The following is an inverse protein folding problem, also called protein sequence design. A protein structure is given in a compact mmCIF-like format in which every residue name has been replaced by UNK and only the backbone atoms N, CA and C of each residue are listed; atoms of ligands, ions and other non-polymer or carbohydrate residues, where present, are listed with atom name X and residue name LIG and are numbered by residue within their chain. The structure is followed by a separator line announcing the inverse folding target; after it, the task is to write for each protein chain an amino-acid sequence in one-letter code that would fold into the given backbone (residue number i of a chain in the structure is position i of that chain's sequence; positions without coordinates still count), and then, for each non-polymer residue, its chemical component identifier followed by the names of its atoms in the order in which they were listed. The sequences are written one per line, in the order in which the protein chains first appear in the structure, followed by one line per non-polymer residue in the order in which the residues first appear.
data_IF_391526194269
#
_entry.id   IF_391526194269
#
_cell.length_a   1.000
_cell.length_b   1.000
_cell.length_c   1.000
_cell.angle_alpha   90.00
_cell.angle_beta   90.00
_cell.angle_gamma   90.00
#
_symmetry.space_group_name_H-M   'P 1'
#
loop_
_entity.id
_entity.type
_entity.pdbx_description
1 polymer ?
#
# COMPACT_ATOMS: atom_id res chain seq x y z
N UNK A 1 -16.37 -13.27 5.24
CA UNK A 1 -16.94 -12.10 4.73
C UNK A 1 -15.45 -11.35 4.07
N UNK A 2 -15.63 -11.27 2.91
CA UNK A 2 -14.68 -10.90 1.85
C UNK A 2 -14.14 -9.40 2.25
N UNK A 3 -13.21 -9.34 2.44
CA UNK A 3 -12.75 -8.00 3.30
C UNK A 3 -12.33 -6.99 1.61
N UNK A 4 -13.66 -6.10 1.26
CA UNK A 4 -13.58 -5.65 -0.28
C UNK A 4 -12.50 -4.98 -0.03
N UNK A 5 -11.49 -4.58 -0.82
CA UNK A 5 -9.87 -3.87 -1.71
C UNK A 5 -11.17 -2.36 -1.31
N UNK A 6 -10.51 -1.13 -0.20
CA UNK A 6 -10.90 -0.22 0.09
C UNK A 6 -10.39 0.84 -2.00
N UNK A 7 -11.62 1.69 -2.07
CA UNK A 7 -11.24 2.02 -3.73
C UNK A 7 -10.73 3.91 -3.15
N UNK A 8 -10.20 4.36 -3.65
CA UNK A 8 -9.53 5.31 -3.08
C UNK A 8 -10.01 6.52 -4.63
N UNK A 9 -10.26 8.01 -4.30
CA UNK A 9 -9.66 9.01 -4.92
C UNK A 9 -8.55 9.56 -5.25
N UNK A 10 -8.19 10.08 -6.30
CA UNK A 10 -6.80 10.44 -6.21
C UNK A 10 -6.12 11.67 -4.94
N UNK A 11 -7.53 12.21 -4.10
CA UNK A 11 -7.30 13.42 -2.88
C UNK A 11 -7.38 12.45 -1.40
N UNK A 12 -7.72 11.19 -1.61
CA UNK A 12 -8.21 10.66 -0.49
C UNK A 12 -6.69 9.50 -0.65
N UNK A 13 -6.43 9.26 -1.50
CA UNK A 13 -4.92 8.62 -1.89
C UNK A 13 -3.92 9.67 -0.97
N UNK A 14 -3.52 10.36 -2.05
CA UNK A 14 -2.92 11.85 -1.68
C UNK A 14 -2.62 11.63 -0.23
N UNK A 15 -3.66 12.16 0.69
CA UNK A 15 -4.63 12.72 1.88
C UNK A 15 -3.89 10.99 2.94
N UNK A 16 -3.70 10.09 2.65
CA UNK A 16 -3.58 8.83 3.46
C UNK A 16 -1.96 8.36 2.94
N UNK A 17 -1.38 8.40 2.20
CA UNK A 17 0.02 8.72 1.76
C UNK A 17 1.11 9.53 2.98
N UNK A 18 0.24 10.80 2.82
CA UNK A 18 0.60 11.67 3.59
C UNK A 18 0.63 11.28 5.35
N UNK A 19 -0.65 10.80 5.54
CA UNK A 19 -0.72 10.37 7.26
C UNK A 19 -0.19 9.29 6.85
N UNK A 20 0.49 8.08 6.12
CA UNK A 20 1.08 7.29 6.55
C UNK A 20 2.42 7.79 6.68
N UNK A 21 3.10 8.86 5.87
CA UNK A 21 4.44 9.53 5.97
C UNK A 21 4.48 10.01 7.75
N UNK A 22 3.47 10.57 8.25
CA UNK A 22 3.42 11.47 9.15
C UNK A 22 2.97 10.07 10.64
N UNK A 23 3.04 8.76 10.78
CA UNK A 23 3.26 7.93 11.47
C UNK A 23 5.07 7.10 11.49
N UNK A 24 5.67 7.99 10.96
CA UNK A 24 7.05 7.60 10.84
C UNK A 24 7.43 6.32 10.77
N UNK A 25 8.21 5.50 11.93
CA UNK A 25 8.68 4.30 11.86
C UNK A 25 7.61 3.55 11.92
N UNK A 26 7.35 2.65 10.15
CA UNK A 26 6.56 1.77 10.38
C UNK A 26 7.16 0.25 10.62
N UNK A 27 6.85 -0.41 11.55
CA UNK A 27 6.68 -2.03 11.46
C UNK A 27 6.86 -2.89 10.39
N UNK A 28 7.90 -3.18 9.84
CA UNK A 28 7.82 -4.17 8.61
C UNK A 28 7.01 -5.66 8.40
N UNK A 29 5.99 -5.52 8.10
CA UNK A 29 5.07 -7.18 8.03
C UNK A 29 5.73 -8.44 7.81
N UNK A 30 6.66 -8.03 6.72
CA UNK A 30 7.43 -9.35 5.79
C UNK A 30 8.46 -9.49 5.91
N UNK A 31 9.26 -10.48 6.14
CA UNK A 31 10.99 -10.83 6.26
C UNK A 31 11.39 -10.89 4.88
N UNK A 32 12.27 -10.66 4.88
CA UNK A 32 13.92 -10.87 3.68
C UNK A 32 13.02 -10.64 2.16
N UNK A 33 12.92 -10.59 0.82
CA UNK A 33 12.39 -10.54 -0.38
C UNK A 33 10.75 -10.73 -0.55
N UNK A 34 10.26 -10.87 0.60
CA UNK A 34 8.46 -11.10 0.41
C UNK A 34 7.67 -9.78 0.42
N UNK A 35 8.40 -9.03 -0.60
CA UNK A 35 7.63 -7.81 -0.76
C UNK A 35 7.39 -6.80 0.35
N UNK A 36 7.78 -7.38 1.62
CA UNK A 36 8.16 -6.01 2.96
C UNK A 36 7.49 -4.51 2.60
N UNK A 37 8.12 -3.70 1.91
CA UNK A 37 8.03 -2.73 2.16
C UNK A 37 6.51 -2.62 1.07
N UNK A 38 6.48 -2.99 0.04
CA UNK A 38 4.91 -2.61 -0.64
C UNK A 38 4.16 -3.07 -0.31
N UNK A 39 3.94 -4.63 0.40
CA UNK A 39 3.04 -4.95 0.96
C UNK A 39 2.39 -4.00 2.64
N UNK A 40 3.62 -4.04 2.79
CA UNK A 40 3.31 -2.96 4.29
C UNK A 40 1.97 -2.06 4.21
N UNK A 41 2.68 -0.96 3.00
CA UNK A 41 2.06 0.10 2.31
C UNK A 41 0.36 -0.69 2.11
N UNK A 42 0.01 -1.63 1.33
CA UNK A 42 -1.02 -2.77 1.04
C UNK A 42 -2.27 -2.45 2.02
N UNK A 43 -1.32 -2.95 3.16
CA UNK A 43 -2.24 -3.66 4.01
C UNK A 43 -2.53 -1.73 4.88
N UNK A 44 -1.81 -1.01 5.12
CA UNK A 44 -2.11 0.81 5.73
C UNK A 44 -3.07 1.06 4.93
N UNK A 45 -3.45 1.05 3.46
CA UNK A 45 -4.11 0.98 2.56
C UNK A 45 -5.43 0.44 2.79
N UNK A 46 -5.30 -0.92 3.63
CA UNK A 46 -6.45 -1.82 3.05
C UNK A 46 -6.71 -2.56 1.91
N UNK A 47 -5.23 -2.55 0.59
CA UNK A 47 -5.57 -2.88 -0.11
C UNK A 47 -4.82 -4.73 -0.08
N UNK A 48 -6.56 -5.50 -0.98
CA UNK A 48 -5.45 -6.90 -0.58
C UNK A 48 -4.31 -7.16 -1.95
N UNK A 49 -3.46 -7.74 -1.57
CA UNK A 49 -2.53 -8.04 -2.73
C UNK A 49 -3.33 -9.06 -3.46
N UNK A 50 -2.92 -8.93 -4.40
CA UNK A 50 -3.62 -9.89 -5.51
C UNK A 50 -2.34 -9.60 -6.41
N UNK A 51 -2.56 -11.07 -8.07
CA UNK A 51 -0.98 -11.31 -8.76
C UNK A 51 -1.81 -10.62 -10.09
N UNK A 52 -2.72 -9.88 -10.13
CA UNK A 52 -3.30 -9.80 -11.24
C UNK A 52 -2.58 -8.78 -11.77
N UNK A 53 -2.64 -8.54 -13.52
CA UNK A 53 -1.53 -7.63 -13.97
C UNK A 53 -2.33 -5.96 -14.36
N UNK A 54 -2.82 -5.56 -13.10
CA UNK A 54 -3.86 -4.79 -13.25
C UNK A 54 -3.39 -3.40 -12.05
N UNK A 55 -3.48 -2.25 -12.21
CA UNK A 55 -3.44 -1.55 -10.62
C UNK A 55 -4.02 -1.80 -9.19
N UNK A 56 -3.12 -1.77 -8.04
CA UNK A 56 -3.46 -2.26 -7.11
C UNK A 56 -4.57 -1.26 -6.57
N UNK A 57 -4.37 0.09 -6.43
CA UNK A 57 -5.15 1.56 -6.43
C UNK A 57 -5.94 1.98 -7.34
N UNK A 58 -7.39 1.38 -7.63
CA UNK A 58 -7.92 2.09 -8.85
C UNK A 58 -7.40 1.92 -10.23
N UNK A 59 -7.24 3.18 -10.61
CA UNK A 59 -6.21 3.90 -11.96
C UNK A 59 -5.07 4.12 -11.30
N UNK A 60 -4.51 3.88 -10.23
CA UNK A 60 -2.53 4.16 -10.03
C UNK A 60 -2.39 2.68 -9.63
N UNK A 61 -0.93 2.35 -9.84
CA UNK A 61 -0.24 1.44 -9.80
C UNK A 61 0.67 1.81 -8.58
N UNK A 62 0.69 1.26 -7.34
CA UNK A 62 1.56 1.40 -6.16
C UNK A 62 3.16 1.40 -6.30
N UNK A 63 3.93 1.91 -5.84
CA UNK A 63 5.75 1.20 -5.56
C UNK A 63 6.22 2.10 -4.86
N UNK A 64 7.25 1.27 -3.99
CA UNK A 64 7.78 0.95 -2.74
C UNK A 64 9.12 1.25 -3.18
N UNK A 65 10.05 1.67 -2.68
CA UNK A 65 11.26 1.94 -2.84
C UNK A 65 12.34 2.46 -1.06
N UNK A 66 12.81 1.63 -1.15
CA UNK A 66 14.25 2.32 0.24
C UNK A 66 15.37 3.12 -0.62
N UNK A 67 15.05 4.59 0.15
CA UNK A 67 16.33 5.21 -0.31
C UNK A 67 17.26 5.04 -0.04
N UNK A 68 18.33 5.13 -0.97
CA UNK A 68 19.65 4.17 -0.64
C UNK A 68 20.58 5.68 -1.20
#
# INVERSE_FOLDING_TARGET
MTKKSKIYTKQELINRLKEISAMGWVLNARRGNAGGIGNTLEDLLGIQENNLPVPNAAEWELKTQRIN
#
